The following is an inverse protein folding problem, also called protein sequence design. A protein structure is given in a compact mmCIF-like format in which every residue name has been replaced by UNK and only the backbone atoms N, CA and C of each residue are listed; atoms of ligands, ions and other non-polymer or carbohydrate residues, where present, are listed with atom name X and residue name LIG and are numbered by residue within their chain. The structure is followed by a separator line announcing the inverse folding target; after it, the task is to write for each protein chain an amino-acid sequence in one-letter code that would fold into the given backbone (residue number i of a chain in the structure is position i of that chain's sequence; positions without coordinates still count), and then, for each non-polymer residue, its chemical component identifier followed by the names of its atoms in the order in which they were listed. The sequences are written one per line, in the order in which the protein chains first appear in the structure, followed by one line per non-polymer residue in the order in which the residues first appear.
data_IF_203322319704
#
_entry.id   IF_203322319704
#
_cell.length_a   1.000
_cell.length_b   1.000
_cell.length_c   1.000
_cell.angle_alpha   90.00
_cell.angle_beta   90.00
_cell.angle_gamma   90.00
#
_symmetry.space_group_name_H-M   'P 1'
#
loop_
_entity.id
_entity.type
_entity.pdbx_description
1 polymer ?
#
# COMPACT_ATOMS: atom_id res chain seq x y z
N UNK A 1 -4.97 12.66 -1.80
CA UNK A 1 -4.15 11.86 -0.22
C UNK A 1 -4.85 11.77 0.73
N UNK A 2 -5.89 11.58 1.49
CA UNK A 2 -6.30 11.31 2.60
C UNK A 2 -5.11 11.51 3.77
N UNK A 3 -4.53 12.56 4.15
CA UNK A 3 -3.79 12.05 5.56
C UNK A 3 -4.38 12.42 6.43
N UNK A 4 -5.42 11.95 6.97
CA UNK A 4 -6.29 11.94 8.46
C UNK A 4 -6.34 11.13 8.58
N UNK A 5 -5.87 10.66 10.39
CA UNK A 5 -5.89 9.45 11.18
C UNK A 5 -7.24 9.84 12.22
N UNK A 6 -8.00 9.11 12.05
CA UNK A 6 -9.30 8.99 13.57
C UNK A 6 -9.28 8.45 14.06
N UNK A 7 -8.51 8.22 15.14
CA UNK A 7 -8.57 7.42 16.55
C UNK A 7 -10.16 7.42 17.22
N UNK A 8 -10.77 6.72 17.63
CA UNK A 8 -12.08 6.99 18.42
C UNK A 8 -12.26 5.40 19.33
N UNK A 9 -12.77 5.83 20.57
CA UNK A 9 -13.40 5.12 21.13
C UNK A 9 -15.01 4.90 21.33
N UNK A 10 -15.55 3.67 20.83
CA UNK A 10 -16.96 3.43 20.95
C UNK A 10 -17.59 2.18 22.06
N UNK A 11 -18.32 2.54 22.05
CA UNK A 11 -19.32 1.03 22.79
C UNK A 11 -19.54 -0.17 21.95
N UNK A 12 -19.48 -1.26 22.75
CA UNK A 12 -20.00 -2.77 22.11
C UNK A 12 -20.96 -2.57 21.83
N UNK A 13 -21.82 -2.79 20.97
CA UNK A 13 -23.01 -3.41 20.26
C UNK A 13 -23.37 -4.45 20.04
N UNK A 14 -24.46 -5.10 19.55
CA UNK A 14 -24.56 -6.65 18.54
C UNK A 14 -23.95 -6.52 17.25
N UNK A 15 -23.89 -5.04 16.71
CA UNK A 15 -22.95 -5.34 15.53
C UNK A 15 -21.45 -4.88 15.22
N UNK A 16 -21.05 -5.09 13.93
CA UNK A 16 -19.25 -4.87 13.76
C UNK A 16 -19.40 -3.35 13.90
N UNK A 17 -18.72 -2.46 15.09
CA UNK A 17 -17.84 -1.12 15.15
C UNK A 17 -19.33 -0.52 14.77
N UNK A 18 -20.47 -0.55 15.21
CA UNK A 18 -21.65 0.12 15.67
C UNK A 18 -22.07 1.02 16.44
N UNK A 19 -21.53 0.82 17.38
CA UNK A 19 -21.75 1.34 18.93
C UNK A 19 -21.37 3.06 18.88
N UNK A 20 -22.29 3.64 19.85
CA UNK A 20 -21.90 4.73 20.26
C UNK A 20 -20.48 5.26 20.22
N UNK A 21 -20.40 6.70 19.43
CA UNK A 21 -18.46 7.01 19.85
C UNK A 21 -18.51 7.57 21.23
N UNK A 22 -17.86 7.63 21.98
CA UNK A 22 -17.23 7.96 23.69
C UNK A 22 -16.61 9.33 22.95
N UNK A 23 -15.30 9.05 22.56
CA UNK A 23 -14.45 10.05 22.36
C UNK A 23 -13.54 9.55 20.77
N UNK A 24 -13.25 10.76 20.44
CA UNK A 24 -11.95 10.70 19.04
C UNK A 24 -11.05 11.72 18.97
N UNK A 25 -9.97 11.18 18.63
CA UNK A 25 -8.83 12.40 18.28
C UNK A 25 -8.35 12.06 16.63
N UNK A 26 -8.50 13.23 16.31
CA UNK A 26 -8.24 13.16 14.85
C UNK A 26 -6.16 14.17 14.73
N UNK A 27 -5.68 13.16 13.96
CA UNK A 27 -4.27 13.73 13.51
C UNK A 27 -3.66 14.16 12.21
N UNK A 28 -3.17 14.40 11.94
CA UNK A 28 -2.50 14.27 10.72
C UNK A 28 -1.42 13.59 10.23
N UNK A 29 -1.39 12.42 9.25
CA UNK A 29 -0.23 11.93 9.21
C UNK A 29 0.91 12.57 8.20
N UNK A 30 2.33 12.21 8.69
CA UNK A 30 3.18 13.55 8.71
C UNK A 30 4.04 12.87 6.99
N UNK A 31 4.29 13.46 6.14
CA UNK A 31 4.41 13.19 4.87
C UNK A 31 5.70 12.17 4.43
N UNK A 32 6.45 12.58 5.95
CA UNK A 32 6.96 10.52 5.60
C UNK A 32 6.36 9.26 5.74
N UNK A 33 5.30 9.55 6.30
CA UNK A 33 4.31 7.72 5.95
C UNK A 33 4.34 8.02 4.45
N UNK A 34 4.82 7.06 4.02
CA UNK A 34 4.60 6.45 2.31
C UNK A 34 4.30 5.31 2.23
N UNK A 35 4.52 3.88 3.07
CA UNK A 35 4.00 2.84 3.13
C UNK A 35 3.61 2.56 4.51
N UNK A 36 3.19 0.91 4.22
CA UNK A 36 1.74 0.67 5.06
C UNK A 36 2.61 0.94 6.64
N UNK A 37 3.80 0.02 6.70
CA UNK A 37 4.37 0.56 8.18
C UNK A 37 4.55 2.04 8.36
N UNK A 38 4.58 2.50 7.90
CA UNK A 38 5.24 4.31 8.24
C UNK A 38 3.64 4.22 9.13
N UNK A 39 2.54 4.03 8.52
CA UNK A 39 1.00 4.39 9.06
C UNK A 39 0.91 3.38 9.99
N UNK A 40 0.78 2.68 9.64
CA UNK A 40 0.89 1.91 11.27
C UNK A 40 1.31 2.20 12.44
N UNK A 41 2.88 2.56 12.41
CA UNK A 41 3.77 3.06 13.36
C UNK A 41 3.70 4.23 13.86
N UNK A 42 2.93 5.06 13.35
CA UNK A 42 2.45 6.27 13.49
C UNK A 42 1.30 6.07 14.29
N UNK A 43 0.20 5.39 13.76
CA UNK A 43 -1.17 4.82 14.49
C UNK A 43 -0.88 4.88 15.89
N UNK A 44 -0.03 3.53 15.85
CA UNK A 44 0.02 2.92 16.90
C UNK A 44 0.88 4.31 18.24
N UNK A 45 1.81 4.82 17.71
CA UNK A 45 1.66 6.30 19.01
C UNK A 45 0.99 6.75 19.44
N UNK A 46 0.17 6.92 17.73
CA UNK A 46 -1.24 8.41 18.04
C UNK A 46 -2.47 7.66 19.08
N UNK A 47 -2.27 6.57 19.14
CA UNK A 47 -3.34 5.55 20.19
C UNK A 47 -3.12 5.38 20.95
N UNK A 48 -1.57 5.39 21.46
CA UNK A 48 -0.87 5.07 22.95
C UNK A 48 -1.78 6.36 23.31
N UNK A 49 -1.12 7.30 23.16
CA UNK A 49 -1.28 8.96 23.30
C UNK A 49 -2.31 9.02 23.76
N UNK A 50 -4.04 8.88 22.97
CA UNK A 50 -4.78 9.03 22.56
C UNK A 50 -5.42 8.20 23.98
N UNK A 51 -5.51 7.21 23.89
CA UNK A 51 -6.05 5.53 24.84
C UNK A 51 -5.19 6.06 26.44
N UNK A 52 -4.00 6.65 26.58
CA UNK A 52 -4.01 6.84 27.94
C UNK A 52 -4.70 8.39 28.75
N UNK A 53 -5.05 8.98 27.70
CA UNK A 53 -5.44 10.37 28.17
C UNK A 53 -7.17 10.03 28.20
N UNK A 54 -7.84 8.97 27.47
CA UNK A 54 -8.89 8.57 27.47
C UNK A 54 -9.10 8.02 29.06
N UNK A 55 -8.09 6.71 29.40
CA UNK A 55 -8.29 6.28 30.72
C UNK A 55 -8.47 7.61 31.68
N UNK A 56 -7.42 8.13 31.54
CA UNK A 56 -7.12 9.67 32.75
C UNK A 56 -8.58 10.32 33.19
N UNK A 57 -8.97 10.37 31.72
CA UNK A 57 -10.71 11.46 31.83
C UNK A 57 -11.71 10.33 32.54
N UNK A 58 -11.41 9.02 32.22
CA UNK A 58 -12.82 8.25 33.34
C UNK A 58 -12.03 8.26 34.32
N UNK A 59 -11.46 7.65 34.95
CA UNK A 59 -10.37 8.02 36.30
C UNK A 59 -11.13 8.91 37.09
N UNK A 60 -11.00 10.19 35.73
CA UNK A 60 -11.49 11.73 36.83
C UNK A 60 -13.15 11.87 36.80
N UNK A 61 -13.88 10.92 36.53
CA UNK A 61 -15.24 11.05 36.30
C UNK A 61 -15.72 11.69 35.50
N UNK A 62 -15.01 11.49 34.47
CA UNK A 62 -15.71 12.63 33.34
C UNK A 62 -16.37 12.32 32.32
N UNK A 63 -17.94 12.69 32.64
CA UNK A 63 -18.70 11.98 31.80
C UNK A 63 -18.73 12.33 29.90
N UNK A 64 -19.29 11.24 29.44
CA UNK A 64 -19.43 11.92 27.81
C UNK A 64 -20.31 11.76 27.13
N UNK A 65 -20.43 12.87 26.23
CA UNK A 65 -21.49 12.61 25.57
C UNK A 65 -21.65 11.86 23.93
N UNK A 66 -22.44 10.68 23.98
CA UNK A 66 -22.41 9.63 22.86
C UNK A 66 -22.82 10.30 21.57
N UNK A 67 -21.96 10.43 20.36
CA UNK A 67 -22.88 10.32 19.24
C UNK A 67 -22.84 8.83 18.27
N UNK A 68 -24.37 9.34 18.19
CA UNK A 68 -24.46 7.73 17.01
C UNK A 68 -23.19 7.84 15.72
N UNK A 69 -23.22 6.60 14.89
CA UNK A 69 -22.18 6.59 14.12
C UNK A 69 -23.49 6.31 12.84
N UNK A 70 -22.85 7.17 12.23
CA UNK A 70 -24.31 7.27 10.83
C UNK A 70 -24.17 6.17 9.56
N UNK A 71 -25.02 4.93 9.68
CA UNK A 71 -24.24 4.33 8.51
C UNK A 71 -24.13 4.88 7.43
N UNK A 72 -25.05 5.72 6.77
CA UNK A 72 -25.69 6.16 5.38
C UNK A 72 -23.72 6.71 4.86
N UNK A 73 -23.17 7.02 5.60
CA UNK A 73 -21.74 7.98 6.38
C UNK A 73 -20.49 6.37 5.80
N UNK A 74 -21.30 5.40 5.88
CA UNK A 74 -20.01 4.04 5.80
C UNK A 74 -19.80 3.60 4.28
N UNK A 75 -18.32 4.04 4.31
CA UNK A 75 -17.60 3.40 2.87
C UNK A 75 -17.02 1.61 2.82
N UNK A 76 -17.72 1.29 2.04
CA UNK A 76 -17.11 -0.08 2.16
C UNK A 76 -15.72 -0.20 1.70
N UNK A 77 -14.95 -0.92 2.31
CA UNK A 77 -13.28 -0.97 1.76
C UNK A 77 -13.11 -2.66 1.76
N UNK A 78 -13.27 -3.56 0.86
CA UNK A 78 -12.37 -4.89 0.84
C UNK A 78 -11.22 -4.82 1.62
N UNK A 79 -11.18 -5.98 1.88
CA UNK A 79 -10.08 -6.23 2.75
C UNK A 79 -8.67 -7.23 1.66
N UNK A 80 -7.76 -6.10 1.06
CA UNK A 80 -6.76 -7.05 -0.06
C UNK A 80 -6.06 -8.00 0.00
N UNK A 81 -5.73 -8.99 -1.05
CA UNK A 81 -4.82 -10.20 -0.99
C UNK A 81 -3.87 -9.92 -1.63
N UNK A 82 -2.41 -9.57 -1.14
CA UNK A 82 -1.23 -8.66 -1.82
C UNK A 82 -0.81 -9.50 -3.25
N UNK A 83 -1.26 -11.25 -2.95
CA UNK A 83 -0.66 -11.96 -3.94
C UNK A 83 -1.90 -11.85 -5.42
N UNK A 84 -3.16 -11.23 -5.32
CA UNK A 84 -3.98 -11.12 -6.16
C UNK A 84 -4.20 -9.75 -6.62
N UNK A 85 -4.50 -9.03 -5.67
CA UNK A 85 -4.66 -7.44 -5.99
C UNK A 85 -3.77 -7.02 -6.53
N UNK A 86 -2.00 -7.33 -5.79
CA UNK A 86 -0.95 -6.42 -6.08
C UNK A 86 -0.12 -6.31 -7.06
N UNK A 87 -0.56 -6.93 -8.25
CA UNK A 87 -0.24 -7.25 -9.49
C UNK A 87 -0.40 -5.66 -9.82
N UNK A 88 1.00 -5.14 -10.35
CA UNK A 88 1.40 -3.84 -11.30
C UNK A 88 0.70 -4.00 -12.56
N UNK A 89 0.04 -2.78 -12.79
CA UNK A 89 -0.58 -2.90 -14.43
C UNK A 89 0.67 -1.01 -14.40
N UNK A 90 1.32 -1.70 -15.70
CA UNK A 90 2.54 -0.50 -16.10
C UNK A 90 1.90 0.19 -16.56
N UNK A 91 0.73 0.35 -17.16
CA UNK A 91 -0.15 0.91 -17.96
C UNK A 91 -0.65 2.35 -17.38
N UNK A 92 -0.35 1.77 -16.23
CA UNK A 92 -0.43 3.42 -14.83
C UNK A 92 0.18 4.54 -15.38
N UNK A 93 -0.16 5.95 -14.95
CA UNK A 93 1.29 7.01 -14.53
C UNK A 93 2.00 6.51 -13.68
N UNK A 94 2.80 7.49 -13.41
CA UNK A 94 4.01 7.22 -12.62
C UNK A 94 3.80 7.25 -11.34
N UNK A 95 3.21 8.17 -11.22
CA UNK A 95 2.48 8.29 -9.70
C UNK A 95 1.57 7.78 -9.20
N UNK A 96 0.68 6.89 -10.04
CA UNK A 96 -0.43 5.81 -9.39
C UNK A 96 0.45 4.72 -9.15
N UNK A 97 1.88 4.41 -10.38
CA UNK A 97 2.56 3.67 -10.17
C UNK A 97 3.16 3.59 -8.88
N UNK A 98 4.26 4.55 -8.44
CA UNK A 98 4.21 4.89 -6.86
C UNK A 98 3.68 4.49 -6.21
N UNK A 99 2.28 5.19 -5.92
CA UNK A 99 1.13 5.38 -5.04
C UNK A 99 1.08 3.13 -4.97
N UNK A 100 0.39 2.87 -5.75
CA UNK A 100 0.29 1.32 -5.56
C UNK A 100 1.64 0.53 -5.64
N UNK A 101 2.58 0.84 -5.87
CA UNK A 101 3.70 -0.36 -5.15
C UNK A 101 3.80 -0.18 -3.98
N UNK A 102 4.01 1.24 -3.28
CA UNK A 102 4.04 1.71 -1.79
C UNK A 102 3.05 1.14 -1.13
N UNK A 103 1.74 1.10 -1.56
CA UNK A 103 0.71 0.43 -0.92
C UNK A 103 1.04 -0.97 -0.40
N UNK A 104 1.42 -2.05 -1.07
CA UNK A 104 2.27 -3.21 -1.07
C UNK A 104 3.47 -3.49 -0.36
N UNK A 105 4.17 -2.82 -0.07
CA UNK A 105 5.63 -2.43 0.65
C UNK A 105 5.66 -2.69 2.13
N UNK A 106 6.24 -2.95 2.98
CA UNK A 106 6.54 -3.01 4.59
C UNK A 106 5.10 -2.65 4.86
N UNK A 107 4.55 -3.86 6.19
CA UNK A 107 4.66 -5.06 6.04
C UNK A 107 4.37 -6.54 4.90
N UNK A 108 4.20 -5.92 3.63
CA UNK A 108 3.86 -6.74 2.77
C UNK A 108 4.84 -7.13 2.03
N UNK A 109 4.46 -8.18 1.34
CA UNK A 109 5.11 -8.96 0.47
C UNK A 109 5.84 -8.30 -0.93
N UNK A 110 5.43 -7.34 -0.86
CA UNK A 110 5.57 -6.06 -2.47
C UNK A 110 4.63 -6.25 -3.22
N UNK A 111 4.43 -5.01 -4.43
CA UNK A 111 3.58 -5.66 -5.42
C UNK A 111 4.63 -6.18 -6.45
N UNK A 112 3.95 -7.26 -6.79
CA UNK A 112 4.04 -8.09 -8.30
C UNK A 112 4.05 -7.65 -9.98
N UNK A 113 4.86 -8.36 -10.04
CA UNK A 113 5.22 -8.17 -11.36
C UNK A 113 6.20 -9.44 -12.25
N UNK A 114 6.31 -9.51 -13.59
CA UNK A 114 7.32 -10.33 -14.18
C UNK A 114 8.69 -9.54 -15.01
N UNK A 115 9.52 -9.95 -15.18
CA UNK A 115 10.72 -9.63 -16.07
C UNK A 115 11.00 -10.30 -17.26
N UNK A 116 11.17 -9.86 -18.76
CA UNK A 116 11.39 -10.39 -19.99
C UNK A 116 12.60 -11.34 -20.04
N UNK A 117 13.68 -10.93 -18.96
CA UNK A 117 15.06 -11.24 -19.42
C UNK A 117 15.39 -12.55 -17.77
N UNK A 118 15.30 -13.61 -18.44
CA UNK A 118 15.27 -14.64 -17.47
C UNK A 118 14.21 -15.34 -16.56
N UNK A 119 13.80 -16.76 -16.36
CA UNK A 119 13.04 -17.46 -15.03
C UNK A 119 13.05 -16.84 -13.93
N UNK A 120 12.61 -15.75 -13.59
CA UNK A 120 12.85 -15.55 -12.01
C UNK A 120 11.63 -15.80 -12.01
N UNK A 121 10.54 -16.15 -12.66
CA UNK A 121 8.81 -16.04 -11.88
C UNK A 121 7.95 -14.70 -11.54
N UNK A 122 7.44 -14.69 -10.60
CA UNK A 122 6.80 -13.46 -10.20
C UNK A 122 7.63 -12.75 -9.30
N UNK A 123 7.90 -11.64 -9.76
CA UNK A 123 8.61 -10.63 -8.45
C UNK A 123 8.16 -9.74 -8.04
N UNK A 124 8.69 -9.13 -7.00
CA UNK A 124 8.27 -8.30 -6.30
C UNK A 124 9.00 -6.85 -5.66
N UNK A 125 8.11 -5.57 -6.24
CA UNK A 125 9.17 -4.47 -6.38
C UNK A 125 9.17 -3.94 -4.37
N UNK A 126 9.75 -3.10 -4.09
CA UNK A 126 10.16 -2.59 -2.74
C UNK A 126 10.56 -1.31 -2.84
N UNK A 127 10.22 -0.50 -2.19
CA UNK A 127 11.07 1.02 -1.67
C UNK A 127 11.39 1.58 -2.85
N UNK A 128 10.41 2.15 -3.50
CA UNK A 128 10.14 2.88 -4.70
C UNK A 128 10.12 4.62 -4.40
N UNK A 129 10.70 4.60 -5.33
CA UNK A 129 10.45 6.69 -5.10
C UNK A 129 10.36 6.90 -6.91
N UNK A 130 10.02 8.21 -7.06
CA UNK A 130 9.80 8.88 -8.28
C UNK A 130 10.97 9.60 -8.21
N UNK A 131 11.52 9.57 -9.69
CA UNK A 131 12.72 10.00 -10.09
C UNK A 131 12.82 11.20 -11.33
N UNK A 132 13.43 11.70 -11.65
CA UNK A 132 13.75 12.83 -13.07
C UNK A 132 12.23 13.51 -13.05
N UNK A 133 11.75 13.48 -14.26
CA UNK A 133 10.66 14.30 -14.11
C UNK A 133 10.79 15.64 -15.49
N UNK A 134 12.11 15.59 -15.91
CA UNK A 134 12.08 16.86 -16.92
C UNK A 134 11.74 17.09 -18.55
N UNK A 135 11.62 15.31 -18.36
CA UNK A 135 10.77 15.28 -19.62
C UNK A 135 9.77 13.68 -19.88
N UNK A 136 8.53 14.05 -20.39
CA UNK A 136 7.98 12.87 -20.59
C UNK A 136 8.68 11.50 -21.31
N UNK A 137 8.35 10.39 -21.29
CA UNK A 137 9.03 9.01 -22.09
C UNK A 137 7.55 8.89 -22.74
N UNK A 138 8.48 7.97 -23.92
CA UNK A 138 7.77 7.43 -24.80
C UNK A 138 6.39 6.36 -23.76
N UNK A 139 5.48 6.04 -24.20
CA UNK A 139 4.43 5.28 -23.46
C UNK A 139 5.10 3.30 -23.47
N UNK A 140 5.56 3.51 -24.84
CA UNK A 140 6.57 2.29 -25.42
C UNK A 140 7.22 1.74 -24.54
N UNK A 141 8.36 2.96 -23.69
CA UNK A 141 9.05 2.71 -22.53
C UNK A 141 8.58 2.41 -21.43
N UNK A 142 7.66 1.94 -20.89
CA UNK A 142 6.68 1.49 -19.73
C UNK A 142 7.02 0.26 -19.51
N UNK A 143 7.89 0.28 -18.17
CA UNK A 143 8.65 -0.80 -17.46
C UNK A 143 9.95 -1.11 -17.91
N UNK A 144 10.80 -0.72 -18.46
CA UNK A 144 11.85 -0.53 -19.47
C UNK A 144 13.13 -0.34 -18.56
N UNK A 145 14.04 -0.85 -17.80
CA UNK A 145 15.24 -0.87 -17.27
C UNK A 145 15.83 0.64 -17.79
N UNK A 146 16.11 1.54 -17.62
CA UNK A 146 16.54 3.02 -18.78
C UNK A 146 17.96 2.98 -17.67
N UNK A 147 18.41 2.60 -16.50
CA UNK A 147 19.70 2.75 -15.62
C UNK A 147 19.69 1.34 -14.53
N UNK A 148 20.94 1.06 -14.03
CA UNK A 148 21.25 0.21 -13.26
C UNK A 148 22.54 1.05 -12.43
N UNK A 149 22.38 0.19 -11.27
CA UNK A 149 23.57 0.36 -10.36
C UNK A 149 23.44 -0.65 -9.18
N UNK A 150 24.45 -1.01 -8.86
CA UNK A 150 24.71 -2.14 -8.07
C UNK A 150 23.23 -2.42 -6.59
N UNK A 151 22.78 -1.19 -6.63
CA UNK A 151 21.95 -1.25 -5.37
C UNK A 151 20.78 -0.73 -5.53
N UNK A 152 20.29 -0.20 -7.22
CA UNK A 152 19.11 0.38 -7.06
C UNK A 152 19.01 0.01 -8.97
N UNK A 153 17.65 0.19 -9.17
CA UNK A 153 17.56 0.69 -10.89
C UNK A 153 16.81 1.12 -11.01
N UNK A 154 16.59 2.21 -12.48
CA UNK A 154 15.94 3.24 -12.79
C UNK A 154 14.51 2.83 -13.69
N UNK A 155 13.06 2.51 -13.98
CA UNK A 155 12.53 1.79 -14.41
C UNK A 155 12.06 3.56 -15.01
N UNK A 156 11.71 3.27 -16.58
CA UNK A 156 10.57 4.56 -17.42
C UNK A 156 9.42 3.75 -17.05
N UNK A 157 8.48 5.10 -17.16
CA UNK A 157 7.03 4.97 -17.35
C UNK A 157 6.35 5.90 -18.25
N UNK A 158 5.17 5.64 -18.49
CA UNK A 158 4.50 6.30 -19.33
C UNK A 158 4.39 7.79 -19.51
N UNK A 159 4.94 8.36 -18.01
CA UNK A 159 4.85 9.74 -17.56
C UNK A 159 6.09 9.84 -17.76
N UNK A 160 6.05 11.40 -16.86
CA UNK A 160 7.25 12.43 -16.76
C UNK A 160 8.14 11.70 -15.84
N UNK A 161 7.64 11.04 -14.87
CA UNK A 161 8.72 10.74 -13.69
C UNK A 161 9.28 8.92 -14.14
N UNK A 162 10.21 8.86 -13.76
CA UNK A 162 10.64 7.27 -13.63
C UNK A 162 10.33 6.82 -12.51
N UNK A 163 10.58 5.44 -12.45
CA UNK A 163 11.24 5.13 -10.81
C UNK A 163 11.85 4.80 -10.22
N UNK A 164 12.87 4.88 -9.62
CA UNK A 164 13.82 4.50 -9.05
C UNK A 164 13.22 3.55 -7.60
N UNK A 165 14.10 1.99 -8.18
CA UNK A 165 13.62 1.14 -7.64
C UNK A 165 15.18 -0.02 -6.88
N UNK A 166 14.86 0.42 -5.30
CA UNK A 166 16.13 -0.86 -4.44
C UNK A 166 15.90 -1.85 -4.22
N UNK A 167 14.67 -2.38 -4.28
CA UNK A 167 14.50 -4.24 -4.11
C UNK A 167 13.62 -4.57 -5.02
N UNK A 168 14.22 -5.40 -5.71
CA UNK A 168 12.93 -6.51 -6.25
C UNK A 168 13.40 -8.06 -6.23
N UNK A 169 12.71 -8.69 -5.28
CA UNK A 169 12.75 -9.78 -4.74
C UNK A 169 12.02 -10.80 -5.66
N UNK A 170 13.21 -12.19 -5.46
CA UNK A 170 12.10 -13.15 -5.84
C UNK A 170 11.00 -13.76 -4.89
N UNK A 171 10.59 -15.02 -5.68
CA UNK A 171 9.63 -15.93 -4.69
C UNK A 171 10.09 -16.12 -3.01
N UNK A 172 11.49 -16.59 -3.26
CA UNK A 172 12.29 -17.02 -1.46
C UNK A 172 12.67 -15.47 -1.10
N UNK A 173 12.53 -14.01 -1.28
CA UNK A 173 12.88 -12.83 -0.98
C UNK A 173 14.00 -12.79 -1.18
N UNK A 174 14.82 -13.52 -1.92
CA UNK A 174 16.11 -12.83 -2.65
C UNK A 174 16.59 -11.61 -3.32
N UNK A 175 17.31 -10.19 -3.10
CA UNK A 175 16.93 -8.86 -3.90
C UNK A 175 17.58 -9.37 -5.59
N UNK A 176 17.41 -9.47 -6.53
CA UNK A 176 17.56 -10.02 -7.37
C UNK A 176 18.83 -8.27 -8.48
N UNK A 177 18.14 -7.44 -8.31
CA UNK A 177 18.82 -6.24 -8.87
C UNK A 177 20.04 -6.32 -9.85
N UNK A 178 20.85 -7.47 -9.15
CA UNK A 178 22.46 -7.56 -9.77
C UNK A 178 22.32 -8.36 -10.92
N UNK A 179 21.04 -9.13 -11.29
CA UNK A 179 20.60 -9.83 -12.50
C UNK A 179 20.48 -9.05 -13.05
N UNK A 180 19.57 -8.06 -13.39
CA UNK A 180 18.67 -7.15 -13.69
C UNK A 180 19.59 -6.47 -14.63
N UNK A 181 19.34 -5.94 -15.92
CA UNK A 181 19.86 -5.40 -17.13
C UNK A 181 19.57 -4.34 -17.87
N UNK A 182 20.17 -2.71 -17.88
CA UNK A 182 19.66 -2.19 -18.83
C UNK A 182 19.35 -2.62 -20.30
N UNK A 183 17.95 -2.19 -20.71
CA UNK A 183 16.91 -2.93 -21.58
C UNK A 183 16.24 -3.97 -21.38
N UNK A 184 16.41 -4.82 -20.14
CA UNK A 184 15.32 -5.58 -19.40
C UNK A 184 13.71 -5.04 -19.41
N UNK A 185 12.72 -5.34 -19.38
CA UNK A 185 11.51 -4.91 -19.35
C UNK A 185 10.98 -5.79 -18.27
N UNK A 186 10.22 -4.76 -17.14
CA UNK A 186 9.31 -5.78 -16.84
C UNK A 186 7.74 -4.92 -16.92
N UNK A 187 6.94 -6.54 -16.71
CA UNK A 187 5.69 -6.55 -17.49
C UNK A 187 5.12 -7.26 -16.67
N UNK A 188 3.45 -6.79 -16.49
CA UNK A 188 2.64 -7.98 -16.22
C UNK A 188 1.68 -8.50 -17.24
N UNK A 189 1.57 -9.97 -17.48
CA UNK A 189 0.69 -10.39 -18.42
C UNK A 189 -0.72 -9.63 -17.85
N UNK A 190 -1.68 -9.65 -19.28
CA UNK A 190 -2.52 -9.31 -19.38
C UNK A 190 -3.81 -9.60 -18.41
N UNK A 191 -3.33 -10.97 -18.45
CA UNK A 191 -4.59 -11.78 -18.37
C UNK A 191 -4.56 -12.64 -16.73
N UNK A 192 -3.77 -11.78 -16.29
CA UNK A 192 -3.52 -11.88 -14.39
C UNK A 192 -3.94 -11.16 -14.01
N UNK A 193 -4.03 -9.69 -14.51
CA UNK A 193 -4.63 -8.55 -14.32
C UNK A 193 -6.27 -8.66 -14.62
N UNK A 194 -6.23 -8.70 -15.68
CA UNK A 194 -8.49 -9.24 -15.67
C UNK A 194 -8.86 -10.65 -14.98
N UNK A 195 -7.44 -11.70 -14.22
CA UNK A 195 -8.31 -12.43 -13.99
C UNK A 195 -8.17 -12.11 -12.40
N UNK A 196 -7.26 -10.96 -12.34
CA UNK A 196 -7.10 -10.08 -10.48
C UNK A 196 -8.45 -9.61 -10.27
N UNK A 197 -8.96 -8.82 -11.09
CA UNK A 197 -10.13 -7.54 -11.42
C UNK A 197 -11.09 -8.97 -11.17
N UNK A 198 -11.51 -9.85 -11.68
CA UNK A 198 -12.61 -10.73 -11.94
C UNK A 198 -12.40 -11.61 -10.43
N UNK A 199 -11.08 -11.85 -9.53
CA UNK A 199 -11.49 -13.06 -8.43
C UNK A 199 -12.00 -11.87 -7.04
N UNK A 200 -12.88 -12.53 -6.88
CA UNK A 200 -13.66 -12.01 -5.19
C UNK A 200 -13.01 -12.41 -4.38
N UNK A 201 -11.75 -11.87 -3.42
CA UNK A 201 -11.39 -12.46 -2.23
C UNK A 201 -12.25 -12.83 -1.19
N UNK A 202 -12.51 -13.55 -0.66
CA UNK A 202 -13.14 -13.92 0.53
C UNK A 202 -12.38 -14.23 1.92
N UNK A 203 -12.51 -13.62 3.12
CA UNK A 203 -12.17 -14.33 4.20
C UNK A 203 -12.45 -14.71 5.31
N UNK A 204 -12.62 -15.32 6.42
CA UNK A 204 -13.14 -15.76 7.00
C UNK A 204 -12.35 -15.52 8.77
N UNK A 205 -12.99 -16.11 9.61
CA UNK A 205 -12.27 -16.29 10.87
C UNK A 205 -10.99 -16.65 11.12
N UNK A 206 -10.95 -17.87 9.90
CA UNK A 206 -9.74 -18.80 9.70
C UNK A 206 -8.63 -17.98 8.94
N UNK A 207 -9.08 -16.61 8.39
CA UNK A 207 -8.41 -16.63 7.16
C UNK A 207 -8.57 -16.49 5.52
N UNK A 208 -8.14 -16.33 4.57
CA UNK A 208 -8.46 -16.48 3.43
C UNK A 208 -9.40 -17.92 2.75
N UNK A 209 -10.24 -17.54 2.52
CA UNK A 209 -11.09 -18.90 1.79
C UNK A 209 -10.78 -18.81 0.11
N UNK A 210 -10.31 -19.49 0.02
CA UNK A 210 -10.06 -19.96 -1.50
C UNK A 210 -11.42 -20.85 -2.18
#
# INVERSE_FOLDING_TARGET
EDRIDNQLVHLIDEGIDTGSIIDNHLSLFPKSCQIPQDFEDYRLKKFIEFYSEFIKKIKNGKSFDLKPQLNYLGRYNPRLNTEIDGLINWEMDSYDLYNFINAFDEPYKGASTYLNNGDFGKLYLKKVHLHGGDSSNHPFMSGIVSRHDKNWIVVSTKSKHMLLIEEVLDNDGNNIIKNIKVGDRFYTPYQEIEKSKSTKTIFNSKGLKN
#
